data_IF_335216436950
#
_entry.id   IF_335216436950
#
_cell.length_a   1.000
_cell.length_b   1.000
_cell.length_c   1.000
_cell.angle_alpha   90.00
_cell.angle_beta   90.00
_cell.angle_gamma   90.00
#
_symmetry.space_group_name_H-M   'P 1'
#
loop_
_entity.id
_entity.type
_entity.pdbx_description
1 polymer ?
#
# COMPACT_ATOMS: atom_id res chain seq x y z
N UNK A 1 19.78 15.16 -13.23
CA UNK A 1 19.47 16.28 -12.23
C UNK A 1 19.55 15.34 -11.08
N UNK A 2 19.84 15.13 -9.80
CA UNK A 2 19.61 14.64 -9.14
C UNK A 2 18.95 15.02 -7.96
N UNK A 3 17.54 14.36 -7.20
CA UNK A 3 16.65 15.00 -6.46
C UNK A 3 17.18 14.67 -4.86
N UNK A 4 16.33 15.50 -4.25
CA UNK A 4 16.82 15.46 -2.72
C UNK A 4 15.26 15.15 -2.48
N UNK A 5 15.24 14.10 -1.43
CA UNK A 5 13.43 14.02 -0.45
C UNK A 5 13.93 13.94 0.85
N UNK A 6 12.73 14.45 1.82
CA UNK A 6 13.16 14.82 2.79
C UNK A 6 12.74 13.97 3.40
N UNK A 7 12.74 13.20 4.70
CA UNK A 7 11.73 11.96 5.38
C UNK A 7 11.65 12.31 6.27
N UNK A 8 10.84 12.41 6.94
CA UNK A 8 10.08 12.33 8.64
C UNK A 8 10.39 11.09 9.30
N UNK A 9 10.78 11.22 10.81
CA UNK A 9 11.03 10.59 11.54
C UNK A 9 10.11 9.16 12.19
N UNK A 10 8.88 10.01 11.92
CA UNK A 10 7.31 9.86 12.00
C UNK A 10 6.69 8.96 11.04
N UNK A 11 7.54 8.66 10.06
CA UNK A 11 7.43 7.64 8.99
C UNK A 11 7.65 6.18 9.59
N UNK A 12 8.32 6.24 10.62
CA UNK A 12 8.71 4.73 11.10
C UNK A 12 9.05 4.52 12.88
N UNK A 13 8.02 5.01 13.81
CA UNK A 13 8.19 5.27 15.06
C UNK A 13 8.99 3.70 15.21
N UNK A 14 8.59 2.91 14.70
CA UNK A 14 9.52 1.49 15.37
C UNK A 14 10.74 1.10 14.79
N UNK A 15 11.61 1.95 14.06
CA UNK A 15 12.56 1.17 13.60
C UNK A 15 13.79 2.41 13.78
N UNK A 16 14.54 1.33 14.42
CA UNK A 16 15.31 2.27 14.77
C UNK A 16 16.55 2.15 13.56
N UNK A 17 16.89 3.21 13.17
CA UNK A 17 17.89 3.41 11.60
C UNK A 17 18.96 3.36 12.27
N UNK A 18 19.65 1.76 12.31
CA UNK A 18 20.41 0.84 12.41
C UNK A 18 21.61 0.96 11.65
N UNK A 19 23.16 1.50 11.86
CA UNK A 19 23.85 1.23 10.56
C UNK A 19 23.86 1.01 9.55
N UNK A 20 22.86 -0.24 9.87
CA UNK A 20 23.30 -1.66 8.87
C UNK A 20 22.05 -1.34 7.74
N UNK A 21 21.07 -1.09 8.03
CA UNK A 21 20.25 -0.48 7.03
C UNK A 21 20.36 0.43 6.49
N UNK A 22 20.62 1.78 6.91
CA UNK A 22 21.13 2.81 6.32
C UNK A 22 22.62 2.21 5.39
N UNK A 23 23.51 1.38 5.45
CA UNK A 23 24.70 1.15 4.97
C UNK A 23 24.42 -0.04 3.60
N UNK A 24 23.08 -0.75 3.58
CA UNK A 24 22.80 -1.84 2.14
C UNK A 24 21.98 -0.75 1.47
N UNK A 25 21.60 0.70 2.24
CA UNK A 25 20.69 1.08 1.07
C UNK A 25 21.51 2.18 0.50
N UNK A 26 22.68 2.63 1.62
CA UNK A 26 23.78 3.28 0.64
C UNK A 26 24.19 2.74 -0.61
N UNK A 27 24.57 1.84 -0.24
CA UNK A 27 25.05 0.45 -1.38
C UNK A 27 24.10 0.01 -2.76
N UNK A 28 22.71 0.82 -2.77
CA UNK A 28 22.21 0.38 -4.18
C UNK A 28 21.24 1.64 -4.52
N UNK A 29 21.30 2.30 -3.58
CA UNK A 29 19.93 3.19 -3.96
C UNK A 29 20.40 4.78 -4.34
N UNK A 30 21.23 5.27 -2.73
CA UNK A 30 21.30 6.33 -2.71
C UNK A 30 21.72 6.99 -2.15
N UNK A 31 22.59 8.49 -1.81
CA UNK A 31 23.62 8.52 -0.89
C UNK A 31 22.35 9.53 0.58
N UNK A 32 22.89 9.40 2.00
CA UNK A 32 22.27 9.89 2.68
C UNK A 32 23.03 10.69 3.81
N UNK A 33 22.24 11.68 3.83
CA UNK A 33 22.97 12.99 4.54
C UNK A 33 22.17 13.29 5.96
N UNK A 34 22.24 13.08 6.84
CA UNK A 34 21.91 13.19 7.98
C UNK A 34 21.98 15.08 8.29
N UNK A 35 20.64 15.70 8.54
CA UNK A 35 20.91 17.33 9.08
C UNK A 35 21.34 17.26 10.70
N UNK A 36 22.64 17.24 10.99
CA UNK A 36 22.62 17.29 13.09
C UNK A 36 20.97 18.32 12.68
N UNK A 37 20.85 17.50 14.24
CA UNK A 37 20.13 18.09 15.17
C UNK A 37 18.46 18.26 15.47
N UNK A 38 17.74 17.68 13.62
CA UNK A 38 16.43 17.73 13.65
C UNK A 38 16.58 16.08 13.11
N UNK A 39 15.04 15.65 13.86
CA UNK A 39 14.75 14.16 13.45
C UNK A 39 14.43 14.31 11.89
N UNK A 40 15.13 14.64 11.21
CA UNK A 40 14.76 14.34 9.59
C UNK A 40 16.20 14.12 8.58
N UNK A 41 15.88 12.86 7.86
CA UNK A 41 16.70 12.49 6.94
C UNK A 41 16.32 12.79 5.54
N UNK A 42 17.53 13.22 4.86
CA UNK A 42 17.84 13.51 3.65
C UNK A 42 18.19 12.74 2.81
N UNK A 43 17.33 11.91 1.75
CA UNK A 43 17.85 10.91 0.60
C UNK A 43 18.24 11.68 -0.45
N UNK A 44 19.39 11.26 -1.27
CA UNK A 44 19.93 11.94 -2.06
C UNK A 44 19.63 10.89 -3.73
N UNK A 45 18.40 10.87 -4.02
CA UNK A 45 17.81 9.74 -5.47
C UNK A 45 18.70 9.80 -6.41
N UNK A 46 19.48 9.26 -7.58
CA UNK A 46 20.25 9.05 -8.16
C UNK A 46 19.15 9.34 -9.55
N UNK A 47 20.27 9.95 -10.72
CA UNK A 47 19.19 10.59 -11.84
C UNK A 47 18.58 9.33 -12.57
N UNK A 48 19.05 8.10 -12.38
CA UNK A 48 18.21 6.84 -12.72
C UNK A 48 16.87 6.20 -12.12
N UNK A 49 16.67 6.68 -10.79
CA UNK A 49 15.64 6.43 -9.37
C UNK A 49 14.55 7.37 -9.81
N UNK A 50 13.97 7.68 -11.48
CA UNK A 50 12.95 8.94 -11.21
C UNK A 50 11.77 8.73 -10.77
N UNK A 51 11.82 7.39 -9.62
CA UNK A 51 10.15 6.66 -9.33
C UNK A 51 10.17 6.99 -7.77
N UNK A 52 11.52 7.77 -7.20
CA UNK A 52 11.81 8.25 -5.85
C UNK A 52 11.85 9.68 -5.99
N UNK A 53 10.03 9.81 -5.60
CA UNK A 53 9.81 11.03 -5.64
C UNK A 53 9.23 12.43 -4.62
N UNK A 54 8.53 10.80 -4.24
CA UNK A 54 7.78 11.25 -2.12
C UNK A 54 8.83 10.59 -1.22
N UNK A 55 8.65 11.02 0.10
CA UNK A 55 9.07 10.07 1.34
C UNK A 55 8.46 8.96 1.14
N UNK A 56 7.07 8.44 0.73
CA UNK A 56 6.59 6.82 0.60
C UNK A 56 7.36 5.98 -0.28
N UNK A 57 7.96 6.62 -1.39
CA UNK A 57 8.45 6.16 -1.96
C UNK A 57 10.11 5.76 -1.69
N UNK A 58 10.94 6.46 -0.71
CA UNK A 58 11.94 5.75 -0.26
C UNK A 58 11.04 5.14 1.05
N UNK A 59 10.42 5.12 1.33
CA UNK A 59 10.11 4.14 2.54
C UNK A 59 9.84 3.03 2.13
N UNK A 60 9.11 2.35 0.87
CA UNK A 60 8.87 1.72 0.55
C UNK A 60 10.36 0.97 0.09
N UNK A 61 11.68 1.52 -0.17
CA UNK A 61 12.71 0.60 -0.58
C UNK A 61 13.33 0.39 0.53
N UNK A 62 12.90 1.32 1.63
CA UNK A 62 13.87 0.83 2.83
C UNK A 62 12.90 -0.58 3.68
N UNK A 63 11.56 -0.36 3.38
CA UNK A 63 10.82 -1.73 3.57
C UNK A 63 11.26 -2.81 2.71
N UNK A 64 11.74 -2.91 1.71
CA UNK A 64 11.89 -4.02 0.31
C UNK A 64 13.10 -4.16 0.82
N UNK A 65 14.20 -3.29 0.85
CA UNK A 65 15.74 -3.76 1.46
C UNK A 65 15.81 -4.78 3.16
N UNK A 66 14.95 -3.88 3.97
CA UNK A 66 15.04 -4.62 4.92
C UNK A 66 14.30 -6.37 4.81
N UNK A 67 13.38 -6.06 4.43
CA UNK A 67 11.93 -7.53 4.43
C UNK A 67 11.15 -7.07 4.54
N UNK A 68 10.38 -7.59 3.99
CA UNK A 68 8.45 -6.82 4.00
C UNK A 68 7.81 -8.11 5.27
N UNK A 69 8.63 -9.30 5.59
CA UNK A 69 8.28 -10.21 6.40
C UNK A 69 8.50 -9.60 7.85
N UNK A 70 9.24 -8.49 8.19
CA UNK A 70 9.81 -7.61 9.41
C UNK A 70 8.85 -7.16 9.88
N UNK A 71 7.90 -6.63 9.08
CA UNK A 71 6.77 -5.30 9.15
C UNK A 71 5.76 -6.21 10.34
N UNK A 72 5.56 -5.72 11.47
CA UNK A 72 4.59 -5.98 12.10
C UNK A 72 2.98 -6.45 11.55
N UNK A 73 2.95 -7.82 11.87
CA UNK A 73 1.59 -7.88 11.48
C UNK A 73 0.19 -7.29 12.83
N UNK A 74 0.05 -5.89 12.63
CA UNK A 74 -0.74 -5.13 13.67
C UNK A 74 -2.19 -4.87 13.14
N UNK A 75 -2.92 -4.70 13.25
CA UNK A 75 -4.88 -4.93 13.14
C UNK A 75 -4.71 -3.26 13.20
N UNK A 76 -5.28 -2.72 12.32
CA UNK A 76 -5.62 -1.30 12.48
C UNK A 76 -6.54 -0.87 13.74
N UNK A 77 -6.08 -0.17 14.57
CA UNK A 77 -6.91 0.10 16.20
C UNK A 77 -8.03 1.24 16.00
N UNK A 78 -8.71 1.09 14.97
CA UNK A 78 -9.96 1.93 14.53
C UNK A 78 -11.14 1.73 15.25
N UNK A 79 -12.19 2.49 15.66
CA UNK A 79 -13.61 2.23 16.30
C UNK A 79 -14.12 1.91 14.51
N UNK A 80 -15.12 0.18 14.69
CA UNK A 80 -15.87 -0.06 14.27
C UNK A 80 -16.81 1.10 13.41
N UNK A 81 -16.92 1.43 12.22
CA UNK A 81 -17.82 2.19 11.37
C UNK A 81 -19.77 1.53 11.58
N UNK A 82 -20.48 2.62 11.67
CA UNK A 82 -21.64 2.16 11.99
C UNK A 82 -22.01 1.32 11.32
N UNK A 83 -23.06 0.49 11.10
CA UNK A 83 -23.59 -0.52 10.18
C UNK A 83 -24.28 -0.02 9.38
N UNK A 84 -24.23 -0.51 8.15
CA UNK A 84 -24.76 0.16 7.42
C UNK A 84 -25.24 -1.13 6.31
N UNK A 85 -26.64 -1.30 6.21
CA UNK A 85 -27.38 -2.31 5.17
C UNK A 85 -26.64 -2.84 4.00
N UNK A 86 -26.46 -3.82 3.22
CA UNK A 86 -25.64 -4.45 2.25
C UNK A 86 -26.83 -3.31 1.12
N UNK A 87 -26.55 -3.01 0.15
CA UNK A 87 -27.56 -2.27 -0.76
C UNK A 87 -27.42 -3.67 -1.64
N UNK A 88 -27.11 -4.95 -1.64
CA UNK A 88 -27.54 -5.87 -2.19
C UNK A 88 -28.31 -7.11 -1.27
N UNK A 89 -28.77 -6.87 -0.26
CA UNK A 89 -29.88 -7.31 0.47
C UNK A 89 -31.10 -7.84 -0.14
N UNK A 90 -31.59 -7.09 -1.19
CA UNK A 90 -32.88 -7.21 -2.35
C UNK A 90 -32.49 -8.18 -3.18
N UNK A 91 -31.16 -8.11 -3.95
CA UNK A 91 -31.02 -9.34 -4.67
C UNK A 91 -30.72 -10.81 -4.03
N UNK A 92 -30.16 -10.25 -2.79
CA UNK A 92 -29.65 -11.59 -2.25
C UNK A 92 -30.77 -12.64 -1.54
N UNK A 93 -31.87 -11.56 -1.19
CA UNK A 93 -32.88 -12.66 -1.25
C UNK A 93 -33.93 -12.61 -2.16
N UNK A 94 -33.59 -12.17 -3.04
CA UNK A 94 -34.39 -12.74 -4.38
C UNK A 94 -33.52 -14.23 -4.99
N UNK A 95 -32.24 -13.91 -4.83
CA UNK A 95 -31.92 -15.29 -5.33
C UNK A 95 -31.94 -16.19 -4.61
N UNK A 96 -32.27 -16.06 -2.80
CA UNK A 96 -32.23 -17.22 -2.28
C UNK A 96 -33.89 -17.54 -2.35
N UNK A 97 -34.88 -16.85 -3.22
CA UNK A 97 -36.16 -17.72 -3.28
C UNK A 97 -36.31 -18.37 -4.34
N UNK A 98 -35.65 -17.63 -5.29
CA UNK A 98 -35.13 -18.62 -6.75
C UNK A 98 -34.43 -20.20 -6.76
N UNK A 99 -33.40 -19.84 -5.96
CA UNK A 99 -32.92 -21.38 -5.28
C UNK A 99 -33.64 -22.11 -5.25
N UNK A 100 -34.45 -21.49 -3.69
CA UNK A 100 -35.91 -22.23 -3.01
C UNK A 100 -36.49 -22.71 -4.25
N UNK A 101 -37.07 -22.07 -5.29
CA UNK A 101 -38.06 -22.94 -6.12
C UNK A 101 -36.92 -24.12 -7.12
N UNK A 102 -35.78 -24.40 -7.00
CA UNK A 102 -35.21 -24.94 -8.44
C UNK A 102 -34.59 -24.48 -8.74
N UNK A 103 -34.14 -23.28 -9.18
CA UNK A 103 -33.17 -22.94 -10.37
C UNK A 103 -32.01 -22.59 -9.96
N UNK A 104 -31.14 -22.84 -10.92
CA UNK A 104 -29.69 -22.80 -11.20
C UNK A 104 -29.14 -21.31 -11.43
N UNK A 105 -28.29 -19.93 -10.35
CA UNK A 105 -27.56 -18.92 -11.04
C UNK A 105 -26.84 -19.17 -12.21
N UNK A 106 -26.67 -18.60 -12.84
CA UNK A 106 -26.02 -18.58 -14.24
C UNK A 106 -25.06 -17.04 -14.78
N UNK A 107 -23.90 -16.54 -14.46
CA UNK A 107 -23.07 -15.91 -14.86
C UNK A 107 -22.90 -15.55 -16.34
N UNK A 108 -23.49 -14.56 -16.79
CA UNK A 108 -23.41 -14.07 -18.52
C UNK A 108 -22.17 -13.55 -18.81
N UNK A 109 -21.80 -13.20 -19.85
CA UNK A 109 -21.15 -12.22 -20.95
C UNK A 109 -21.84 -11.00 -20.67
N UNK A 110 -21.19 -10.07 -20.09
CA UNK A 110 -21.32 -8.55 -19.94
C UNK A 110 -21.83 -7.99 -21.44
N UNK A 111 -21.30 -8.20 -22.38
CA UNK A 111 -21.41 -8.03 -23.70
C UNK A 111 -22.27 -9.11 -24.40
N UNK A 112 -22.94 -9.01 -25.60
CA UNK A 112 -24.02 -9.80 -26.53
C UNK A 112 -23.73 -9.02 -27.74
N UNK A 113 -23.87 -10.04 -28.71
CA UNK A 113 -24.06 -9.24 -30.31
C UNK A 113 -24.77 -8.23 -30.23
N UNK A 114 -24.93 -7.27 -30.95
CA UNK A 114 -26.02 -5.69 -31.61
C UNK A 114 -27.36 -6.35 -32.10
N UNK A 115 -27.25 -8.05 -32.30
CA UNK A 115 -28.92 -8.89 -33.07
C UNK A 115 -29.22 -9.47 -31.64
N UNK A 116 -28.79 -9.21 -30.78
CA UNK A 116 -29.20 -10.25 -29.40
C UNK A 116 -30.20 -9.10 -28.83
N UNK A 117 -30.06 -7.35 -28.63
CA UNK A 117 -30.84 -6.62 -27.98
C UNK A 117 -31.90 -5.91 -28.74
#
# INVERSE_FOLDING_TARGET
>A
MTARVVVSDHAFPDVRWEREVAERFRAEFAEWSCASEAETLVATVPSWRRDLVIEADVAEEVARVRGYELIPEILPHTPMPTYRPSPLHVRDAVREVLVGAGLSEAVSFALVSPTMV
#
